data_IF_879845322948
#
_entry.id   IF_879845322948
#
_cell.length_a   1.000
_cell.length_b   1.000
_cell.length_c   1.000
_cell.angle_alpha   90.00
_cell.angle_beta   90.00
_cell.angle_gamma   90.00
#
_symmetry.space_group_name_H-M   'P 1'
#
loop_
_entity.id
_entity.type
_entity.pdbx_description
1 polymer ?
2 non-polymer ?
3 non-polymer ?
4 non-polymer ?
5 non-polymer ?
6 water ?
#
# COMPACT_ATOMS: atom_id res chain seq x y z
N UNK A 1 -12.04 7.04 -17.22
CA UNK A 1 -13.01 6.09 -16.64
C UNK A 1 -13.54 6.63 -15.34
N UNK A 2 -14.71 6.18 -14.89
CA UNK A 2 -15.31 6.69 -13.64
C UNK A 2 -14.63 6.04 -12.42
N UNK A 3 -14.34 4.74 -12.51
CA UNK A 3 -13.69 4.01 -11.43
C UNK A 3 -12.23 3.79 -11.75
N UNK A 4 -11.37 4.46 -11.00
CA UNK A 4 -9.91 4.38 -11.19
C UNK A 4 -9.23 3.76 -9.98
N UNK A 5 -8.31 2.84 -10.25
CA UNK A 5 -7.57 2.20 -9.17
C UNK A 5 -6.13 2.66 -9.11
N UNK A 6 -5.69 3.11 -7.94
CA UNK A 6 -4.30 3.55 -7.74
C UNK A 6 -3.60 2.56 -6.79
N UNK A 7 -2.64 1.79 -7.31
CA UNK A 7 -1.91 0.82 -6.50
C UNK A 7 -0.37 0.78 -6.68
N UNK A 8 0.32 0.10 -5.78
CA UNK A 8 1.77 -0.02 -5.84
C UNK A 8 2.24 -1.14 -6.77
N UNK A 9 3.08 -0.83 -7.74
CA UNK A 9 3.52 -1.84 -8.70
C UNK A 9 4.75 -2.63 -8.26
N UNK A 10 5.37 -2.22 -7.15
CA UNK A 10 6.58 -2.86 -6.65
C UNK A 10 6.43 -3.50 -5.25
N UNK A 11 7.01 -2.89 -4.23
CA UNK A 11 6.90 -3.41 -2.86
C UNK A 11 6.40 -2.29 -1.96
N UNK A 12 5.42 -1.54 -2.44
CA UNK A 12 4.87 -0.45 -1.64
C UNK A 12 5.79 0.75 -1.70
N UNK A 13 5.40 1.80 -0.99
CA UNK A 13 6.14 3.05 -0.90
C UNK A 13 6.55 3.73 -2.19
N UNK A 14 5.76 3.46 -3.23
CA UNK A 14 5.94 4.03 -4.56
C UNK A 14 5.45 5.47 -4.60
N UNK A 15 4.43 5.78 -3.79
CA UNK A 15 3.87 7.12 -3.73
C UNK A 15 2.37 7.15 -4.06
N UNK A 16 1.63 6.21 -3.48
CA UNK A 16 0.18 6.14 -3.71
C UNK A 16 -0.54 7.31 -3.06
N UNK A 17 -0.25 7.56 -1.78
CA UNK A 17 -0.90 8.65 -1.07
C UNK A 17 -0.86 9.94 -1.85
N UNK A 18 0.31 10.36 -2.29
CA UNK A 18 0.40 11.59 -3.05
C UNK A 18 -0.51 11.54 -4.27
N UNK A 19 -0.32 10.54 -5.12
CA UNK A 19 -1.11 10.46 -6.35
C UNK A 19 -2.63 10.38 -6.10
N UNK A 20 -3.05 9.76 -5.00
CA UNK A 20 -4.46 9.68 -4.72
C UNK A 20 -4.92 11.08 -4.32
N UNK A 21 -4.22 11.69 -3.36
CA UNK A 21 -4.56 13.04 -2.95
C UNK A 21 -4.62 13.98 -4.19
N UNK A 22 -3.65 13.86 -5.09
CA UNK A 22 -3.60 14.67 -6.30
C UNK A 22 -4.84 14.53 -7.17
N UNK A 23 -5.15 13.30 -7.56
CA UNK A 23 -6.29 13.04 -8.46
C UNK A 23 -7.70 13.04 -7.88
N UNK A 24 -7.83 13.10 -6.55
CA UNK A 24 -9.14 13.08 -5.96
C UNK A 24 -9.85 14.44 -5.98
N UNK A 25 -9.21 15.38 -6.67
CA UNK A 25 -9.81 16.69 -6.82
C UNK A 25 -11.15 16.55 -7.52
N UNK A 26 -11.28 15.58 -8.40
CA UNK A 26 -12.50 15.35 -9.17
C UNK A 26 -13.39 14.23 -8.62
N UNK A 27 -12.84 13.41 -7.72
CA UNK A 27 -13.55 12.29 -7.16
C UNK A 27 -14.65 12.58 -6.14
N UNK A 28 -15.64 11.68 -6.08
CA UNK A 28 -16.72 11.75 -5.10
C UNK A 28 -16.29 10.88 -3.91
N UNK A 29 -15.75 9.70 -4.20
CA UNK A 29 -15.33 8.78 -3.15
C UNK A 29 -13.90 8.33 -3.37
N UNK A 30 -13.29 7.87 -2.29
CA UNK A 30 -11.94 7.32 -2.26
C UNK A 30 -12.11 6.08 -1.40
N UNK A 31 -11.70 4.92 -1.90
CA UNK A 31 -11.88 3.67 -1.17
C UNK A 31 -10.62 2.82 -0.91
N UNK A 32 -10.35 2.55 0.36
CA UNK A 32 -9.24 1.66 0.77
C UNK A 32 -9.93 0.30 0.75
N UNK A 33 -9.30 -0.70 0.15
CA UNK A 33 -9.90 -2.03 0.04
C UNK A 33 -9.10 -3.19 0.65
N UNK A 34 -7.86 -2.96 1.06
CA UNK A 34 -7.05 -4.00 1.68
C UNK A 34 -5.95 -3.39 2.55
N UNK A 35 -5.37 -4.21 3.41
CA UNK A 35 -4.34 -3.71 4.31
C UNK A 35 -4.99 -3.18 5.58
N UNK A 36 -4.19 -2.47 6.37
CA UNK A 36 -4.63 -1.88 7.61
C UNK A 36 -3.78 -0.66 7.84
N UNK A 37 -3.27 -0.49 9.05
CA UNK A 37 -2.43 0.67 9.37
C UNK A 37 -0.93 0.36 9.24
N UNK A 38 -0.63 -0.68 8.46
CA UNK A 38 0.75 -1.08 8.17
C UNK A 38 1.18 -0.10 7.06
N UNK A 39 0.19 0.45 6.39
CA UNK A 39 0.43 1.40 5.32
C UNK A 39 0.85 2.74 5.91
N UNK A 40 1.72 3.44 5.18
CA UNK A 40 2.18 4.77 5.55
C UNK A 40 2.14 5.53 4.22
N UNK A 41 1.07 6.30 4.00
CA UNK A 41 0.88 7.08 2.76
C UNK A 41 1.11 8.57 3.04
N UNK A 42 2.19 9.11 2.49
CA UNK A 42 2.55 10.51 2.73
C UNK A 42 2.05 11.54 1.72
N UNK A 43 1.33 12.53 2.25
CA UNK A 43 0.77 13.62 1.47
C UNK A 43 1.54 14.86 1.90
N UNK A 44 1.78 15.75 0.95
CA UNK A 44 2.49 16.99 1.22
C UNK A 44 1.80 18.09 0.41
N UNK A 45 1.10 18.98 1.11
CA UNK A 45 0.34 20.11 0.52
C UNK A 45 0.96 21.47 0.92
N UNK A 46 1.50 22.18 -0.06
CA UNK A 46 2.15 23.43 0.25
C UNK A 46 3.13 23.23 1.41
N UNK A 47 3.92 22.17 1.33
CA UNK A 47 4.90 21.94 2.38
C UNK A 47 4.38 21.26 3.62
N UNK A 48 3.08 21.32 3.87
CA UNK A 48 2.55 20.66 5.06
C UNK A 48 2.38 19.17 4.78
N UNK A 49 3.00 18.39 5.66
CA UNK A 49 3.00 16.94 5.57
C UNK A 49 1.93 16.23 6.41
N UNK A 50 1.37 15.17 5.83
CA UNK A 50 0.41 14.31 6.50
C UNK A 50 0.79 12.91 6.04
N UNK A 51 0.89 11.99 6.99
CA UNK A 51 1.17 10.59 6.70
C UNK A 51 -0.05 9.85 7.25
N UNK A 52 -0.78 9.21 6.35
CA UNK A 52 -1.96 8.49 6.76
C UNK A 52 -1.59 7.02 6.86
N UNK A 53 -2.33 6.26 7.66
CA UNK A 53 -2.04 4.83 7.79
C UNK A 53 -3.29 4.03 7.45
N UNK A 54 -4.29 4.09 8.31
CA UNK A 54 -5.55 3.39 8.05
C UNK A 54 -6.54 4.31 7.28
N UNK A 55 -6.47 5.61 7.53
CA UNK A 55 -7.40 6.54 6.91
C UNK A 55 -7.15 6.85 5.44
N UNK A 56 -8.19 6.71 4.60
CA UNK A 56 -7.95 6.98 3.18
C UNK A 56 -7.33 8.37 2.86
N UNK A 57 -6.62 8.41 1.74
CA UNK A 57 -5.95 9.62 1.31
C UNK A 57 -6.80 10.76 0.77
N UNK A 58 -8.09 10.56 0.57
CA UNK A 58 -8.91 11.68 0.10
C UNK A 58 -9.44 12.50 1.27
N UNK A 59 -9.06 12.12 2.50
CA UNK A 59 -9.56 12.78 3.69
C UNK A 59 -9.27 14.27 3.82
N UNK A 60 -8.32 14.79 3.04
CA UNK A 60 -8.03 16.21 3.19
C UNK A 60 -8.89 17.06 2.27
N UNK A 61 -9.74 16.42 1.49
CA UNK A 61 -10.60 17.13 0.56
C UNK A 61 -12.06 16.98 1.00
N UNK A 62 -12.68 18.09 1.37
CA UNK A 62 -14.06 18.02 1.82
C UNK A 62 -15.03 17.61 0.74
N UNK A 63 -14.65 17.71 -0.52
CA UNK A 63 -15.58 17.29 -1.55
C UNK A 63 -15.70 15.77 -1.67
N UNK A 64 -14.72 15.06 -1.14
CA UNK A 64 -14.66 13.61 -1.25
C UNK A 64 -15.13 12.94 0.01
N UNK A 65 -15.72 11.76 -0.15
CA UNK A 65 -16.18 10.94 0.96
C UNK A 65 -15.21 9.75 1.04
N UNK A 66 -14.48 9.67 2.14
CA UNK A 66 -13.52 8.59 2.34
C UNK A 66 -14.22 7.38 2.92
N UNK A 67 -13.93 6.23 2.31
CA UNK A 67 -14.53 4.95 2.69
C UNK A 67 -13.49 3.88 2.94
N UNK A 68 -13.66 3.15 4.04
CA UNK A 68 -12.79 2.04 4.42
C UNK A 68 -13.58 0.74 4.11
N UNK A 69 -13.18 0.07 3.01
CA UNK A 69 -13.83 -1.14 2.54
C UNK A 69 -13.62 -2.36 3.39
N UNK A 70 -14.51 -3.34 3.22
CA UNK A 70 -14.50 -4.60 3.98
C UNK A 70 -13.18 -5.36 3.90
N UNK A 71 -12.38 -5.10 2.88
CA UNK A 71 -11.11 -5.82 2.77
C UNK A 71 -10.09 -5.37 3.79
N UNK A 72 -10.26 -4.15 4.29
CA UNK A 72 -9.32 -3.59 5.25
C UNK A 72 -9.50 -4.20 6.63
N UNK A 73 -8.36 -4.47 7.28
CA UNK A 73 -8.35 -4.97 8.65
C UNK A 73 -8.21 -3.67 9.48
N UNK A 74 -9.23 -3.39 10.29
CA UNK A 74 -9.33 -2.16 11.07
C UNK A 74 -9.08 -2.22 12.57
N UNK A 75 -8.13 -1.39 13.00
CA UNK A 75 -7.75 -1.25 14.41
C UNK A 75 -8.45 -0.06 15.08
N UNK A 76 -9.48 -0.31 15.92
CA UNK A 76 -10.16 0.80 16.59
C UNK A 76 -9.18 1.77 17.29
N UNK A 77 -8.10 1.24 17.86
CA UNK A 77 -7.11 2.06 18.53
C UNK A 77 -6.42 2.93 17.51
N UNK A 78 -5.97 2.32 16.43
CA UNK A 78 -5.27 3.05 15.37
C UNK A 78 -6.17 4.12 14.83
N UNK A 79 -7.38 3.74 14.45
CA UNK A 79 -8.37 4.65 13.90
C UNK A 79 -8.55 5.90 14.76
N UNK A 80 -8.93 5.73 16.02
CA UNK A 80 -9.15 6.85 16.94
C UNK A 80 -7.92 7.79 17.00
N UNK A 81 -6.74 7.21 17.23
CA UNK A 81 -5.49 7.98 17.26
C UNK A 81 -5.33 8.85 16.01
N UNK A 82 -5.48 8.25 14.83
CA UNK A 82 -5.36 9.02 13.59
C UNK A 82 -6.45 10.06 13.48
N UNK A 83 -7.65 9.67 13.85
CA UNK A 83 -8.80 10.56 13.82
C UNK A 83 -8.57 11.82 14.66
N UNK A 84 -8.04 11.64 15.87
CA UNK A 84 -7.79 12.74 16.78
C UNK A 84 -6.75 13.72 16.20
N UNK A 85 -5.64 13.18 15.73
CA UNK A 85 -4.57 13.98 15.16
C UNK A 85 -5.03 14.82 13.96
N UNK A 86 -5.94 14.26 13.15
CA UNK A 86 -6.41 14.99 11.97
C UNK A 86 -7.41 16.06 12.34
N UNK A 87 -8.25 15.76 13.32
CA UNK A 87 -9.24 16.70 13.81
C UNK A 87 -8.57 17.91 14.41
N UNK A 88 -7.55 17.68 15.26
CA UNK A 88 -6.81 18.77 15.88
C UNK A 88 -6.16 19.67 14.81
N UNK A 89 -6.01 19.14 13.60
CA UNK A 89 -5.43 19.88 12.46
C UNK A 89 -6.52 20.42 11.53
N UNK A 90 -7.74 20.48 12.07
CA UNK A 90 -8.87 21.01 11.34
C UNK A 90 -9.56 20.12 10.33
N UNK A 91 -9.17 18.85 10.20
CA UNK A 91 -9.85 17.96 9.25
C UNK A 91 -10.94 17.23 10.01
N UNK A 92 -12.23 17.56 9.72
CA UNK A 92 -13.41 16.95 10.36
C UNK A 92 -13.63 15.48 9.88
N UNK A 93 -12.68 14.61 10.22
CA UNK A 93 -12.72 13.20 9.84
C UNK A 93 -14.09 12.51 9.84
N UNK A 94 -14.78 12.53 10.98
CA UNK A 94 -16.08 11.87 11.10
C UNK A 94 -17.12 12.35 10.09
N UNK A 95 -16.96 13.58 9.61
CA UNK A 95 -17.90 14.09 8.63
C UNK A 95 -17.58 13.56 7.24
N UNK A 96 -16.33 13.17 7.02
CA UNK A 96 -15.90 12.70 5.71
C UNK A 96 -15.63 11.21 5.66
N UNK A 97 -15.57 10.53 6.82
CA UNK A 97 -15.25 9.11 6.81
C UNK A 97 -16.41 8.13 7.05
N UNK A 98 -16.45 7.09 6.21
CA UNK A 98 -17.47 6.04 6.29
C UNK A 98 -16.75 4.69 6.26
N UNK A 99 -17.35 3.66 6.85
CA UNK A 99 -16.68 2.36 6.87
C UNK A 99 -17.60 1.15 6.81
N UNK A 100 -17.03 -0.01 6.45
CA UNK A 100 -17.79 -1.24 6.32
C UNK A 100 -17.95 -2.06 7.61
N UNK A 101 -19.13 -2.63 7.80
CA UNK A 101 -19.39 -3.42 8.99
C UNK A 101 -18.69 -4.77 8.83
N UNK A 102 -18.30 -5.08 7.59
CA UNK A 102 -17.62 -6.33 7.32
C UNK A 102 -16.13 -6.29 7.62
N UNK A 103 -15.56 -5.12 7.94
CA UNK A 103 -14.12 -5.00 8.26
C UNK A 103 -13.76 -5.80 9.51
N UNK A 104 -12.73 -6.68 9.41
CA UNK A 104 -12.37 -7.43 10.61
C UNK A 104 -11.71 -6.41 11.54
N UNK A 105 -11.78 -6.64 12.86
CA UNK A 105 -11.18 -5.74 13.86
C UNK A 105 -9.80 -6.23 14.26
N UNK A 106 -8.84 -5.31 14.32
CA UNK A 106 -7.48 -5.64 14.76
C UNK A 106 -7.43 -5.23 16.23
N UNK A 107 -7.36 -6.20 17.13
CA UNK A 107 -7.33 -5.93 18.57
C UNK A 107 -5.98 -6.29 19.20
N UNK A 108 -5.76 -5.86 20.42
CA UNK A 108 -4.48 -6.11 21.07
C UNK A 108 -3.77 -7.46 20.91
N UNK A 109 -4.52 -8.55 21.09
CA UNK A 109 -3.91 -9.88 21.00
C UNK A 109 -3.27 -10.16 19.63
N UNK A 110 -3.82 -9.54 18.58
CA UNK A 110 -3.29 -9.70 17.24
C UNK A 110 -1.83 -9.24 17.24
N UNK A 111 -1.56 -8.09 17.87
CA UNK A 111 -0.19 -7.55 17.94
C UNK A 111 0.71 -8.51 18.74
N UNK A 112 0.19 -9.04 19.85
CA UNK A 112 0.95 -10.01 20.63
C UNK A 112 1.35 -11.19 19.71
N UNK A 113 0.35 -11.82 19.10
CA UNK A 113 0.60 -12.95 18.20
C UNK A 113 1.68 -12.58 17.18
N UNK A 114 1.51 -11.43 16.54
CA UNK A 114 2.45 -10.98 15.54
C UNK A 114 3.88 -10.95 16.14
N UNK A 115 4.04 -10.29 17.30
CA UNK A 115 5.33 -10.20 17.99
C UNK A 115 5.88 -11.58 18.34
N UNK A 116 5.02 -12.38 18.95
CA UNK A 116 5.37 -13.74 19.31
C UNK A 116 5.93 -14.42 18.06
N UNK A 117 5.11 -14.57 17.02
CA UNK A 117 5.53 -15.25 15.79
C UNK A 117 6.83 -14.63 15.22
N UNK A 118 6.86 -13.32 15.13
CA UNK A 118 8.02 -12.68 14.58
C UNK A 118 9.27 -13.11 15.35
N UNK A 119 9.17 -13.24 16.67
CA UNK A 119 10.33 -13.70 17.47
C UNK A 119 10.61 -15.14 17.18
N UNK A 120 9.57 -15.96 17.20
CA UNK A 120 9.75 -17.38 16.94
C UNK A 120 10.58 -17.59 15.68
N UNK A 121 10.34 -16.76 14.67
CA UNK A 121 11.06 -16.87 13.40
C UNK A 121 12.54 -16.53 13.48
N UNK A 122 12.95 -15.91 14.58
CA UNK A 122 14.35 -15.56 14.72
C UNK A 122 14.96 -14.97 13.46
N UNK A 123 16.11 -15.49 13.09
CA UNK A 123 16.79 -14.98 11.90
C UNK A 123 15.95 -15.00 10.62
N UNK A 124 14.90 -15.83 10.57
CA UNK A 124 14.12 -15.91 9.35
C UNK A 124 12.79 -15.19 9.52
N UNK A 125 12.84 -14.00 10.12
CA UNK A 125 11.63 -13.23 10.34
C UNK A 125 11.17 -12.50 9.08
N UNK A 126 9.89 -12.23 9.01
CA UNK A 126 9.30 -11.55 7.87
C UNK A 126 9.70 -10.05 7.87
N UNK A 127 9.71 -9.45 9.06
CA UNK A 127 10.03 -8.03 9.17
C UNK A 127 8.70 -7.27 9.07
N UNK A 128 7.64 -7.82 9.71
CA UNK A 128 6.30 -7.23 9.70
C UNK A 128 6.30 -5.86 10.36
N UNK A 129 5.25 -5.07 10.13
CA UNK A 129 5.15 -3.72 10.70
C UNK A 129 4.77 -3.68 12.18
N UNK A 130 4.67 -4.83 12.83
CA UNK A 130 4.37 -4.80 14.25
C UNK A 130 2.94 -4.57 14.68
N UNK A 131 2.02 -4.50 13.72
CA UNK A 131 0.61 -4.38 14.05
C UNK A 131 0.17 -5.83 13.99
N UNK A 132 -1.11 -6.12 14.06
CA UNK A 132 -1.48 -7.52 14.00
C UNK A 132 -2.17 -7.82 12.69
N UNK A 133 -1.59 -7.38 11.58
CA UNK A 133 -2.19 -7.54 10.26
C UNK A 133 -2.50 -8.99 9.91
N UNK A 134 -1.45 -9.80 9.80
CA UNK A 134 -1.63 -11.21 9.45
C UNK A 134 -2.55 -11.92 10.41
N UNK A 135 -2.30 -11.85 11.73
CA UNK A 135 -3.21 -12.55 12.64
C UNK A 135 -4.69 -12.14 12.43
N UNK A 136 -4.93 -10.84 12.20
CA UNK A 136 -6.31 -10.38 11.96
C UNK A 136 -6.83 -11.12 10.72
N UNK A 137 -6.02 -11.17 9.66
CA UNK A 137 -6.45 -11.87 8.47
C UNK A 137 -6.69 -13.36 8.76
N UNK A 138 -5.86 -13.97 9.63
CA UNK A 138 -6.06 -15.40 9.96
C UNK A 138 -7.43 -15.60 10.58
N UNK A 139 -7.69 -14.90 11.68
CA UNK A 139 -8.96 -15.03 12.39
C UNK A 139 -10.14 -14.98 11.43
N UNK A 140 -10.13 -13.97 10.57
CA UNK A 140 -11.17 -13.78 9.59
C UNK A 140 -11.46 -15.10 8.90
N UNK A 141 -10.49 -15.56 8.13
CA UNK A 141 -10.60 -16.79 7.38
C UNK A 141 -10.86 -17.98 8.35
N UNK A 142 -10.34 -17.89 9.57
CA UNK A 142 -10.54 -18.93 10.57
C UNK A 142 -11.94 -18.97 11.17
N UNK A 143 -12.84 -18.07 10.74
CA UNK A 143 -14.22 -18.02 11.25
C UNK A 143 -14.34 -17.66 12.74
N UNK A 144 -13.44 -16.83 13.23
CA UNK A 144 -13.46 -16.43 14.63
C UNK A 144 -13.11 -14.96 14.86
N UNK A 145 -12.86 -14.23 13.79
CA UNK A 145 -12.51 -12.85 13.96
C UNK A 145 -13.73 -11.97 14.23
N UNK A 146 -13.50 -10.87 14.92
CA UNK A 146 -14.57 -9.94 15.20
C UNK A 146 -14.57 -8.94 14.06
N UNK A 147 -15.76 -8.48 13.70
CA UNK A 147 -15.93 -7.50 12.65
C UNK A 147 -16.61 -6.25 13.25
N UNK A 148 -16.65 -5.17 12.50
CA UNK A 148 -17.27 -3.95 12.99
C UNK A 148 -18.74 -4.21 13.33
N UNK A 149 -19.43 -4.95 12.46
CA UNK A 149 -20.84 -5.28 12.69
C UNK A 149 -21.06 -5.84 14.09
N UNK A 150 -20.17 -6.73 14.54
CA UNK A 150 -20.34 -7.26 15.89
C UNK A 150 -20.54 -6.19 16.96
N UNK A 151 -19.82 -5.07 16.85
CA UNK A 151 -19.93 -3.98 17.82
C UNK A 151 -21.36 -3.48 17.97
N UNK A 152 -22.27 -3.96 17.13
CA UNK A 152 -23.64 -3.50 17.21
C UNK A 152 -24.48 -4.12 18.31
N UNK A 153 -23.99 -5.22 18.86
CA UNK A 153 -24.66 -5.87 19.97
C UNK A 153 -23.51 -6.11 20.95
N UNK A 154 -23.47 -5.30 22.01
CA UNK A 154 -22.40 -5.37 22.98
C UNK A 154 -22.28 -6.60 23.87
N UNK A 155 -23.40 -7.19 24.29
CA UNK A 155 -23.31 -8.39 25.10
C UNK A 155 -22.75 -9.55 24.24
N UNK A 156 -23.36 -9.75 23.09
CA UNK A 156 -22.95 -10.77 22.15
C UNK A 156 -21.45 -10.61 21.88
N UNK A 157 -21.02 -9.34 21.69
CA UNK A 157 -19.62 -9.01 21.42
C UNK A 157 -18.75 -9.57 22.52
N UNK A 158 -19.12 -9.27 23.76
CA UNK A 158 -18.39 -9.75 24.94
C UNK A 158 -18.25 -11.27 24.89
N UNK A 159 -19.36 -11.95 24.65
CA UNK A 159 -19.32 -13.40 24.55
C UNK A 159 -18.23 -13.77 23.53
N UNK A 160 -18.42 -13.38 22.27
CA UNK A 160 -17.49 -13.70 21.17
C UNK A 160 -16.05 -13.38 21.48
N UNK A 161 -15.82 -12.21 22.08
CA UNK A 161 -14.47 -11.79 22.42
C UNK A 161 -13.77 -12.69 23.47
N UNK A 162 -14.50 -13.13 24.50
CA UNK A 162 -13.93 -14.01 25.55
C UNK A 162 -13.43 -15.29 24.94
N UNK A 163 -14.24 -15.88 24.06
CA UNK A 163 -13.88 -17.11 23.39
C UNK A 163 -12.58 -17.00 22.60
N UNK A 164 -12.60 -16.16 21.57
CA UNK A 164 -11.44 -15.96 20.73
C UNK A 164 -10.22 -15.68 21.60
N UNK A 165 -10.36 -14.81 22.61
CA UNK A 165 -9.25 -14.46 23.51
C UNK A 165 -8.76 -15.64 24.39
N UNK A 166 -9.67 -16.50 24.81
CA UNK A 166 -9.26 -17.65 25.61
C UNK A 166 -8.34 -18.42 24.68
N UNK A 167 -8.82 -18.58 23.44
CA UNK A 167 -8.10 -19.30 22.40
C UNK A 167 -6.72 -18.72 22.20
N UNK A 168 -6.65 -17.41 21.95
CA UNK A 168 -5.38 -16.74 21.72
C UNK A 168 -4.42 -16.73 22.89
N UNK A 169 -4.94 -16.50 24.10
CA UNK A 169 -4.11 -16.47 25.31
C UNK A 169 -3.49 -17.85 25.59
N UNK A 170 -4.25 -18.90 25.28
CA UNK A 170 -3.76 -20.24 25.49
C UNK A 170 -2.48 -20.46 24.72
N UNK A 171 -2.53 -20.24 23.41
CA UNK A 171 -1.35 -20.42 22.57
C UNK A 171 -0.25 -19.43 22.89
N UNK A 172 -0.63 -18.22 23.32
CA UNK A 172 0.36 -17.20 23.68
C UNK A 172 1.19 -17.58 24.89
N UNK A 173 0.54 -18.10 25.94
CA UNK A 173 1.30 -18.48 27.11
C UNK A 173 1.90 -19.89 27.00
N UNK A 174 1.06 -20.87 26.68
CA UNK A 174 1.52 -22.25 26.59
C UNK A 174 2.45 -22.55 25.44
N UNK A 175 2.08 -22.15 24.24
CA UNK A 175 2.92 -22.44 23.08
C UNK A 175 4.04 -21.45 22.89
N UNK A 176 3.71 -20.16 22.83
CA UNK A 176 4.74 -19.14 22.63
C UNK A 176 5.50 -18.78 23.89
N UNK A 177 4.94 -19.09 25.06
CA UNK A 177 5.63 -18.75 26.31
C UNK A 177 5.70 -17.23 26.43
N UNK A 178 4.66 -16.57 25.95
CA UNK A 178 4.57 -15.11 25.97
C UNK A 178 3.46 -14.75 26.95
N UNK A 179 3.38 -13.48 27.31
CA UNK A 179 2.36 -13.06 28.27
C UNK A 179 0.96 -12.93 27.68
N UNK A 180 -0.05 -13.26 28.47
CA UNK A 180 -1.45 -13.19 28.02
C UNK A 180 -1.96 -11.76 27.93
N UNK A 181 -2.92 -11.55 27.03
CA UNK A 181 -3.52 -10.25 26.85
C UNK A 181 -4.81 -10.29 27.64
N UNK A 182 -4.99 -9.32 28.52
CA UNK A 182 -6.17 -9.26 29.36
C UNK A 182 -7.50 -8.98 28.67
N UNK A 183 -8.43 -9.91 28.88
CA UNK A 183 -9.76 -9.78 28.31
C UNK A 183 -10.50 -8.50 28.68
N UNK A 184 -10.64 -8.24 29.97
CA UNK A 184 -11.39 -7.06 30.43
C UNK A 184 -10.88 -5.77 29.83
N UNK A 185 -9.56 -5.66 29.71
CA UNK A 185 -8.98 -4.46 29.15
C UNK A 185 -9.37 -4.27 27.67
N UNK A 186 -9.14 -5.29 26.85
CA UNK A 186 -9.49 -5.22 25.44
C UNK A 186 -10.98 -4.86 25.31
N UNK A 187 -11.83 -5.51 26.10
CA UNK A 187 -13.26 -5.21 26.02
C UNK A 187 -13.53 -3.75 26.38
N UNK A 188 -12.99 -3.29 27.52
CA UNK A 188 -13.19 -1.91 27.93
C UNK A 188 -12.69 -0.92 26.90
N UNK A 189 -11.44 -1.07 26.49
CA UNK A 189 -10.85 -0.22 25.46
C UNK A 189 -11.75 -0.16 24.22
N UNK A 190 -12.09 -1.31 23.67
CA UNK A 190 -12.93 -1.39 22.48
C UNK A 190 -14.32 -0.78 22.71
N UNK A 191 -14.99 -1.16 23.79
CA UNK A 191 -16.33 -0.63 24.04
C UNK A 191 -16.34 0.91 24.18
N UNK A 192 -15.19 1.49 24.51
CA UNK A 192 -15.13 2.94 24.66
C UNK A 192 -15.38 3.70 23.35
N UNK A 193 -14.92 3.16 22.22
CA UNK A 193 -15.11 3.83 20.94
C UNK A 193 -16.11 3.13 20.05
N UNK A 194 -16.72 2.06 20.52
CA UNK A 194 -17.66 1.31 19.71
C UNK A 194 -18.62 2.20 18.95
N UNK A 195 -19.26 3.12 19.67
CA UNK A 195 -20.23 4.05 19.10
C UNK A 195 -19.71 4.96 17.98
N UNK A 196 -18.51 5.50 18.15
CA UNK A 196 -17.92 6.36 17.12
C UNK A 196 -17.78 5.55 15.83
N UNK A 197 -17.18 4.36 15.94
CA UNK A 197 -16.99 3.48 14.76
C UNK A 197 -18.34 3.22 14.13
N UNK A 198 -19.21 2.59 14.90
CA UNK A 198 -20.56 2.27 14.49
C UNK A 198 -21.27 3.39 13.73
N UNK A 199 -21.03 4.63 14.17
CA UNK A 199 -21.69 5.76 13.55
C UNK A 199 -21.28 5.98 12.11
N UNK A 200 -20.14 5.43 11.72
CA UNK A 200 -19.64 5.60 10.36
C UNK A 200 -19.90 4.40 9.44
N UNK A 201 -20.68 3.44 9.92
CA UNK A 201 -21.00 2.27 9.09
C UNK A 201 -21.96 2.65 7.96
N UNK A 202 -21.65 2.13 6.78
CA UNK A 202 -22.49 2.29 5.60
C UNK A 202 -22.36 0.97 4.85
N UNK A 203 -23.37 0.64 4.05
CA UNK A 203 -23.32 -0.58 3.24
C UNK A 203 -22.47 -0.19 1.99
N UNK A 204 -21.14 -0.28 2.15
CA UNK A 204 -20.16 0.06 1.13
C UNK A 204 -20.42 -0.48 -0.28
N UNK A 205 -20.69 -1.79 -0.39
CA UNK A 205 -20.94 -2.40 -1.71
C UNK A 205 -22.21 -1.85 -2.37
N UNK A 206 -23.26 -1.56 -1.59
CA UNK A 206 -24.47 -1.00 -2.18
C UNK A 206 -24.19 0.45 -2.58
N UNK A 207 -23.42 1.16 -1.78
CA UNK A 207 -23.03 2.53 -2.09
C UNK A 207 -22.24 2.57 -3.43
N UNK A 208 -21.18 1.79 -3.53
CA UNK A 208 -20.41 1.82 -4.76
C UNK A 208 -21.30 1.44 -5.97
N UNK A 209 -22.24 0.52 -5.78
CA UNK A 209 -23.12 0.15 -6.89
C UNK A 209 -23.91 1.39 -7.33
N UNK A 210 -24.48 2.11 -6.35
CA UNK A 210 -25.23 3.33 -6.60
C UNK A 210 -24.36 4.42 -7.23
N UNK A 211 -23.19 4.61 -6.64
CA UNK A 211 -22.27 5.61 -7.16
C UNK A 211 -22.00 5.30 -8.61
N UNK A 212 -21.79 4.01 -8.89
CA UNK A 212 -21.49 3.59 -10.25
C UNK A 212 -22.60 3.92 -11.23
N UNK A 213 -23.81 3.46 -10.93
CA UNK A 213 -24.94 3.70 -11.80
C UNK A 213 -25.18 5.18 -12.10
N UNK A 214 -24.67 6.08 -11.26
CA UNK A 214 -24.79 7.53 -11.46
C UNK A 214 -23.59 8.09 -12.20
N UNK A 215 -22.54 7.30 -12.32
CA UNK A 215 -21.35 7.79 -13.01
C UNK A 215 -20.46 8.60 -12.09
N UNK A 216 -20.66 8.52 -10.79
CA UNK A 216 -19.82 9.24 -9.86
C UNK A 216 -18.38 8.79 -10.07
N UNK A 217 -17.43 9.69 -9.85
CA UNK A 217 -16.02 9.34 -9.97
C UNK A 217 -15.57 8.71 -8.66
N UNK A 218 -15.06 7.49 -8.74
CA UNK A 218 -14.61 6.76 -7.56
C UNK A 218 -13.12 6.45 -7.70
N UNK A 219 -12.38 6.58 -6.60
CA UNK A 219 -10.97 6.22 -6.62
C UNK A 219 -10.71 5.14 -5.57
N UNK A 220 -10.00 4.10 -5.97
CA UNK A 220 -9.65 3.03 -5.03
C UNK A 220 -8.20 3.26 -4.70
N UNK A 221 -7.90 3.29 -3.41
CA UNK A 221 -6.54 3.53 -2.98
C UNK A 221 -5.86 2.23 -2.47
N UNK A 222 -4.81 1.83 -3.19
CA UNK A 222 -4.10 0.65 -2.80
C UNK A 222 -3.18 0.90 -1.61
N UNK A 223 -2.74 -0.21 -1.01
CA UNK A 223 -1.85 -0.22 0.13
C UNK A 223 -0.78 -1.25 -0.26
N UNK A 224 0.41 -1.14 0.32
CA UNK A 224 1.50 -2.06 0.01
C UNK A 224 1.82 -2.07 -1.50
N UNK A 225 2.45 -3.14 -1.99
CA UNK A 225 2.78 -3.22 -3.40
C UNK A 225 2.55 -4.60 -3.96
N UNK A 226 2.40 -4.67 -5.29
CA UNK A 226 2.18 -5.95 -5.99
C UNK A 226 3.02 -7.15 -5.50
N UNK A 227 4.34 -7.00 -5.37
CA UNK A 227 5.15 -8.13 -4.94
C UNK A 227 5.00 -8.53 -3.45
N UNK A 228 4.09 -7.83 -2.77
CA UNK A 228 3.77 -8.12 -1.38
C UNK A 228 2.43 -8.89 -1.32
N UNK A 229 1.86 -9.18 -2.49
CA UNK A 229 0.59 -9.90 -2.55
C UNK A 229 0.62 -11.31 -1.88
N UNK A 230 -0.38 -11.62 -1.06
CA UNK A 230 -0.44 -12.91 -0.39
C UNK A 230 -0.35 -14.13 -1.38
N UNK A 231 -1.03 -14.03 -2.52
CA UNK A 231 -1.02 -15.10 -3.52
C UNK A 231 0.13 -15.00 -4.50
N UNK A 232 0.25 -13.82 -5.12
CA UNK A 232 1.24 -13.58 -6.15
C UNK A 232 2.62 -13.02 -5.71
N UNK A 233 2.76 -12.57 -4.47
CA UNK A 233 4.04 -12.02 -4.05
C UNK A 233 5.11 -13.04 -3.63
N UNK A 234 6.18 -12.52 -3.04
CA UNK A 234 7.31 -13.37 -2.63
C UNK A 234 7.04 -14.12 -1.33
N UNK A 235 6.07 -15.03 -1.39
CA UNK A 235 5.65 -15.83 -0.23
C UNK A 235 6.86 -16.57 0.38
N UNK A 236 6.97 -16.59 1.72
CA UNK A 236 6.14 -15.96 2.75
C UNK A 236 6.51 -14.52 3.14
N UNK A 237 7.42 -13.91 2.41
CA UNK A 237 7.81 -12.54 2.71
C UNK A 237 6.86 -11.63 1.96
N UNK A 238 5.67 -11.48 2.53
CA UNK A 238 4.58 -10.72 1.91
C UNK A 238 3.66 -10.22 3.02
N UNK A 239 2.62 -9.49 2.62
CA UNK A 239 1.64 -9.05 3.58
C UNK A 239 0.47 -10.01 3.38
N UNK A 240 -0.43 -10.11 4.34
CA UNK A 240 -1.52 -11.07 4.26
C UNK A 240 -2.78 -10.72 3.51
N UNK A 241 -2.67 -9.87 2.49
CA UNK A 241 -3.84 -9.50 1.70
C UNK A 241 -3.47 -9.39 0.22
N UNK A 242 -4.48 -9.34 -0.63
CA UNK A 242 -4.23 -9.19 -2.05
C UNK A 242 -4.03 -7.73 -2.38
N UNK A 243 -2.76 -7.36 -2.60
CA UNK A 243 -2.40 -6.01 -2.95
C UNK A 243 -2.56 -5.79 -4.47
N UNK A 244 -2.80 -6.87 -5.21
CA UNK A 244 -3.01 -6.78 -6.66
C UNK A 244 -4.44 -6.33 -6.94
N UNK A 245 -4.64 -5.72 -8.10
CA UNK A 245 -5.94 -5.20 -8.50
C UNK A 245 -7.19 -6.02 -8.17
N UNK A 246 -7.06 -7.35 -8.07
CA UNK A 246 -8.20 -8.20 -7.77
C UNK A 246 -8.78 -7.91 -6.39
N UNK A 247 -7.97 -7.31 -5.54
CA UNK A 247 -8.41 -6.97 -4.20
C UNK A 247 -9.42 -5.85 -4.14
N UNK A 248 -9.49 -5.03 -5.19
CA UNK A 248 -10.43 -3.91 -5.26
C UNK A 248 -11.85 -4.52 -5.15
N UNK A 249 -12.16 -5.50 -6.01
CA UNK A 249 -13.46 -6.15 -5.99
C UNK A 249 -13.69 -6.95 -4.69
N UNK A 250 -12.75 -7.81 -4.29
CA UNK A 250 -12.96 -8.56 -3.04
C UNK A 250 -13.08 -7.65 -1.81
N UNK A 251 -12.17 -6.68 -1.72
CA UNK A 251 -12.13 -5.74 -0.61
C UNK A 251 -13.08 -4.55 -0.61
N UNK A 252 -13.91 -4.39 -1.64
CA UNK A 252 -14.84 -3.25 -1.65
C UNK A 252 -16.28 -3.66 -1.90
N UNK A 253 -16.49 -4.70 -2.70
CA UNK A 253 -17.84 -5.14 -3.03
C UNK A 253 -18.29 -4.66 -4.40
N UNK A 254 -17.44 -3.92 -5.09
CA UNK A 254 -17.74 -3.43 -6.43
C UNK A 254 -17.47 -4.58 -7.43
N UNK A 255 -18.37 -4.78 -8.39
CA UNK A 255 -18.20 -5.84 -9.37
C UNK A 255 -16.94 -5.66 -10.20
N UNK A 256 -16.09 -6.70 -10.31
CA UNK A 256 -14.85 -6.61 -11.09
C UNK A 256 -14.95 -5.89 -12.43
N UNK A 257 -16.04 -6.10 -13.18
CA UNK A 257 -16.22 -5.46 -14.48
C UNK A 257 -16.32 -3.94 -14.44
N UNK A 258 -16.45 -3.36 -13.24
CA UNK A 258 -16.59 -1.92 -13.18
C UNK A 258 -15.29 -1.13 -12.98
N UNK A 259 -14.15 -1.81 -13.06
CA UNK A 259 -12.87 -1.12 -12.95
C UNK A 259 -12.59 -0.57 -14.37
N UNK A 260 -12.50 0.74 -14.47
CA UNK A 260 -12.29 1.40 -15.74
C UNK A 260 -10.83 1.64 -16.06
N UNK A 261 -10.08 2.07 -15.05
CA UNK A 261 -8.68 2.36 -15.28
C UNK A 261 -7.84 1.93 -14.08
N UNK A 262 -6.74 1.23 -14.34
CA UNK A 262 -5.81 0.79 -13.28
C UNK A 262 -4.50 1.58 -13.45
N UNK A 263 -4.18 2.38 -12.46
CA UNK A 263 -2.99 3.20 -12.54
C UNK A 263 -1.96 2.57 -11.66
N UNK A 264 -0.78 2.33 -12.24
CA UNK A 264 0.30 1.75 -11.48
C UNK A 264 1.34 2.77 -11.05
N UNK A 265 1.52 2.90 -9.75
CA UNK A 265 2.51 3.83 -9.21
C UNK A 265 3.86 3.13 -9.34
N UNK A 266 4.73 3.76 -10.13
CA UNK A 266 6.05 3.23 -10.40
C UNK A 266 7.15 4.25 -9.95
N UNK A 267 7.91 3.88 -8.92
CA UNK A 267 8.96 4.73 -8.31
C UNK A 267 10.21 5.24 -9.03
N UNK A 268 10.70 4.61 -10.09
CA UNK A 268 11.93 5.09 -10.80
C UNK A 268 13.26 4.49 -10.34
N UNK A 269 13.19 3.81 -9.20
CA UNK A 269 14.27 3.06 -8.59
C UNK A 269 13.42 2.26 -7.63
N UNK A 270 13.94 1.17 -7.08
CA UNK A 270 13.16 0.34 -6.16
C UNK A 270 13.58 0.45 -4.71
N UNK A 271 12.60 0.31 -3.82
CA UNK A 271 12.87 0.23 -2.39
C UNK A 271 12.06 -0.97 -1.89
N UNK A 272 12.51 -1.58 -0.80
CA UNK A 272 11.80 -2.67 -0.17
C UNK A 272 12.10 -2.57 1.33
N UNK A 273 11.07 -2.68 2.17
CA UNK A 273 11.27 -2.68 3.63
C UNK A 273 10.69 -4.00 4.14
N UNK A 274 11.54 -4.74 4.84
CA UNK A 274 11.17 -6.02 5.38
C UNK A 274 12.07 -7.02 4.67
N UNK A 275 12.11 -8.25 5.15
CA UNK A 275 12.94 -9.27 4.53
C UNK A 275 12.24 -9.69 3.24
N UNK A 276 13.01 -10.27 2.32
CA UNK A 276 12.46 -10.75 1.06
C UNK A 276 13.40 -10.56 -0.12
N UNK A 277 13.21 -11.31 -1.21
CA UNK A 277 14.01 -11.24 -2.44
C UNK A 277 13.98 -9.82 -3.03
N UNK A 278 15.14 -9.38 -3.52
CA UNK A 278 15.31 -8.05 -4.09
C UNK A 278 16.52 -8.07 -5.02
N UNK A 279 16.37 -8.69 -6.21
CA UNK A 279 17.42 -8.80 -7.21
C UNK A 279 18.26 -7.56 -7.43
N UNK A 280 17.61 -6.42 -7.68
CA UNK A 280 18.35 -5.19 -7.97
C UNK A 280 18.85 -4.41 -6.76
N UNK A 281 18.79 -4.99 -5.57
CA UNK A 281 19.25 -4.33 -4.36
C UNK A 281 20.70 -3.83 -4.48
N UNK A 282 20.92 -2.59 -4.03
CA UNK A 282 22.26 -1.99 -4.08
C UNK A 282 22.82 -1.79 -2.69
N UNK A 283 24.05 -2.23 -2.46
CA UNK A 283 24.70 -2.05 -1.16
C UNK A 283 25.94 -1.13 -1.30
N UNK A 284 26.09 -0.49 -2.45
CA UNK A 284 27.23 0.40 -2.70
C UNK A 284 26.85 1.86 -2.47
N UNK A 285 27.66 2.77 -2.99
CA UNK A 285 27.43 4.21 -2.82
C UNK A 285 26.08 4.64 -3.37
N UNK A 286 25.78 4.20 -4.59
CA UNK A 286 24.54 4.62 -5.22
C UNK A 286 23.29 4.19 -4.44
N UNK A 287 23.36 3.02 -3.82
CA UNK A 287 22.24 2.55 -3.03
C UNK A 287 22.01 3.57 -1.93
N UNK A 288 23.12 3.96 -1.31
CA UNK A 288 23.12 4.94 -0.22
C UNK A 288 22.62 6.29 -0.74
N UNK A 289 23.09 6.65 -1.94
CA UNK A 289 22.67 7.90 -2.55
C UNK A 289 21.16 7.86 -2.72
N UNK A 290 20.65 6.76 -3.27
CA UNK A 290 19.22 6.59 -3.49
C UNK A 290 18.44 6.75 -2.20
N UNK A 291 18.92 6.11 -1.13
CA UNK A 291 18.27 6.23 0.18
C UNK A 291 18.24 7.66 0.75
N UNK A 292 19.39 8.34 0.77
CA UNK A 292 19.46 9.70 1.28
C UNK A 292 18.60 10.65 0.46
N UNK A 293 18.95 10.79 -0.81
CA UNK A 293 18.23 11.67 -1.71
C UNK A 293 16.73 11.45 -1.69
N UNK A 294 16.31 10.18 -1.61
CA UNK A 294 14.89 9.87 -1.61
C UNK A 294 14.30 9.85 -0.21
N UNK A 295 15.06 10.22 0.81
CA UNK A 295 14.55 10.21 2.16
C UNK A 295 13.73 8.92 2.34
N UNK A 296 14.34 7.79 1.97
CA UNK A 296 13.70 6.49 2.04
C UNK A 296 13.64 5.82 3.40
N UNK A 297 12.67 6.23 4.21
CA UNK A 297 12.49 5.61 5.51
C UNK A 297 11.01 5.31 5.72
N UNK A 298 10.72 4.16 6.30
CA UNK A 298 9.33 3.79 6.52
C UNK A 298 8.41 4.86 7.12
N UNK A 299 7.42 5.26 6.35
CA UNK A 299 6.44 6.25 6.77
C UNK A 299 5.62 5.74 7.93
N UNK A 300 5.81 4.47 8.28
CA UNK A 300 5.09 3.85 9.39
C UNK A 300 6.02 3.37 10.51
N UNK A 301 7.01 2.55 10.17
CA UNK A 301 7.93 2.00 11.16
C UNK A 301 9.19 2.84 11.36
N UNK A 302 9.52 3.69 10.38
CA UNK A 302 10.71 4.52 10.49
C UNK A 302 12.01 3.84 10.13
N UNK A 303 11.97 2.54 9.85
CA UNK A 303 13.19 1.82 9.51
C UNK A 303 13.63 2.14 8.08
N UNK A 304 14.94 2.08 7.84
CA UNK A 304 15.55 2.38 6.54
C UNK A 304 15.10 1.39 5.45
N UNK A 305 14.80 1.91 4.27
CA UNK A 305 14.33 1.09 3.17
C UNK A 305 15.50 0.62 2.32
N UNK A 306 15.44 -0.62 1.85
CA UNK A 306 16.49 -1.19 0.98
C UNK A 306 16.24 -0.49 -0.34
N UNK A 307 17.29 -0.22 -1.09
CA UNK A 307 17.12 0.48 -2.36
C UNK A 307 17.88 -0.23 -3.45
N UNK A 308 17.47 -0.03 -4.70
CA UNK A 308 18.14 -0.65 -5.83
C UNK A 308 17.59 -0.02 -7.09
N UNK A 309 18.03 -0.49 -8.25
CA UNK A 309 17.54 0.05 -9.52
C UNK A 309 16.13 -0.46 -9.82
N UNK A 310 15.50 0.18 -10.79
CA UNK A 310 14.17 -0.21 -11.25
C UNK A 310 14.26 -1.58 -11.98
N UNK A 311 13.45 -2.53 -11.51
CA UNK A 311 13.42 -3.87 -12.05
C UNK A 311 12.28 -4.00 -13.03
N UNK A 312 12.60 -4.01 -14.31
CA UNK A 312 11.61 -4.14 -15.38
C UNK A 312 10.99 -5.55 -15.44
N UNK A 313 11.75 -6.55 -15.00
CA UNK A 313 11.21 -7.90 -15.01
C UNK A 313 10.09 -7.98 -13.98
N UNK A 314 10.38 -7.57 -12.76
CA UNK A 314 9.42 -7.54 -11.65
C UNK A 314 8.22 -6.64 -12.00
N UNK A 315 8.48 -5.45 -12.48
CA UNK A 315 7.37 -4.56 -12.84
C UNK A 315 6.45 -5.23 -13.87
N UNK A 316 7.01 -5.90 -14.87
CA UNK A 316 6.14 -6.53 -15.85
C UNK A 316 5.22 -7.60 -15.27
N UNK A 317 5.60 -8.20 -14.15
CA UNK A 317 4.71 -9.17 -13.53
C UNK A 317 3.52 -8.29 -13.08
N UNK A 318 3.82 -7.10 -12.55
CA UNK A 318 2.79 -6.18 -12.07
C UNK A 318 1.84 -5.73 -13.17
N UNK A 319 2.39 -5.40 -14.33
CA UNK A 319 1.57 -4.98 -15.46
C UNK A 319 0.47 -6.01 -15.74
N UNK A 320 0.84 -7.29 -15.86
CA UNK A 320 -0.16 -8.30 -16.17
C UNK A 320 -1.13 -8.68 -15.04
N UNK A 321 -0.62 -8.81 -13.81
CA UNK A 321 -1.47 -9.15 -12.68
C UNK A 321 -2.55 -8.08 -12.46
N UNK A 322 -2.17 -6.82 -12.58
CA UNK A 322 -3.10 -5.73 -12.35
C UNK A 322 -3.80 -5.16 -13.59
N UNK A 323 -3.55 -5.73 -14.77
CA UNK A 323 -4.14 -5.19 -16.00
C UNK A 323 -3.95 -3.67 -15.98
N UNK A 324 -2.70 -3.24 -15.83
CA UNK A 324 -2.40 -1.84 -15.79
C UNK A 324 -2.88 -1.14 -17.03
N UNK A 325 -3.42 0.06 -16.86
CA UNK A 325 -3.88 0.88 -17.97
C UNK A 325 -2.78 1.88 -18.23
N UNK A 326 -2.11 2.29 -17.16
CA UNK A 326 -1.02 3.24 -17.26
C UNK A 326 -0.17 3.33 -16.01
N UNK A 327 0.97 4.00 -16.15
CA UNK A 327 1.92 4.21 -15.08
C UNK A 327 2.01 5.65 -14.60
N UNK A 328 2.46 5.80 -13.37
CA UNK A 328 2.71 7.10 -12.81
C UNK A 328 4.15 6.98 -12.33
N UNK A 329 5.09 7.57 -13.06
CA UNK A 329 6.49 7.48 -12.66
C UNK A 329 6.77 8.48 -11.52
N UNK A 330 7.15 7.98 -10.35
CA UNK A 330 7.42 8.88 -9.23
C UNK A 330 8.91 8.97 -8.90
N UNK A 331 9.25 9.92 -8.04
CA UNK A 331 10.64 10.09 -7.62
C UNK A 331 11.69 10.29 -8.74
N UNK A 332 11.28 10.69 -9.92
CA UNK A 332 12.23 10.92 -11.00
C UNK A 332 13.32 11.87 -10.51
N UNK A 333 12.92 12.94 -9.85
CA UNK A 333 13.89 13.94 -9.34
C UNK A 333 15.01 13.35 -8.53
N UNK A 334 14.75 12.22 -7.86
CA UNK A 334 15.77 11.62 -7.01
C UNK A 334 16.98 11.10 -7.79
N UNK A 335 16.85 10.99 -9.10
CA UNK A 335 17.96 10.51 -9.91
C UNK A 335 18.91 11.59 -10.41
N UNK A 336 18.53 12.86 -10.26
CA UNK A 336 19.33 14.00 -10.71
C UNK A 336 20.77 13.93 -10.23
N UNK A 337 21.72 14.02 -11.13
CA UNK A 337 23.10 13.94 -10.70
C UNK A 337 23.79 12.62 -11.00
N UNK A 338 23.07 11.51 -11.00
CA UNK A 338 23.73 10.21 -11.27
C UNK A 338 24.36 10.26 -12.66
N UNK A 339 25.61 9.83 -12.75
CA UNK A 339 26.32 9.82 -14.01
C UNK A 339 25.61 8.91 -15.02
N UNK A 340 25.15 7.76 -14.55
CA UNK A 340 24.42 6.80 -15.38
C UNK A 340 23.38 6.13 -14.49
N UNK A 341 22.35 5.59 -15.11
CA UNK A 341 21.28 4.93 -14.39
C UNK A 341 20.99 3.65 -15.14
N UNK A 342 20.64 2.59 -14.44
CA UNK A 342 20.35 1.35 -15.13
C UNK A 342 19.06 0.69 -14.71
N UNK A 343 18.55 -0.20 -15.54
CA UNK A 343 17.33 -0.87 -15.19
C UNK A 343 17.41 -2.33 -15.60
N UNK A 344 16.89 -3.20 -14.75
CA UNK A 344 16.92 -4.64 -15.00
C UNK A 344 15.94 -5.03 -16.08
N UNK A 345 16.43 -5.66 -17.14
CA UNK A 345 15.59 -6.08 -18.25
C UNK A 345 15.50 -7.60 -18.35
N UNK A 346 16.24 -8.32 -17.51
CA UNK A 346 16.20 -9.78 -17.54
C UNK A 346 16.81 -10.32 -16.28
N UNK A 347 16.59 -11.60 -16.04
CA UNK A 347 17.09 -12.27 -14.87
C UNK A 347 17.98 -13.44 -15.32
N UNK A 348 19.10 -13.63 -14.63
CA UNK A 348 19.97 -14.76 -14.92
C UNK A 348 19.64 -15.79 -13.84
N UNK A 349 19.07 -16.92 -14.24
CA UNK A 349 18.70 -17.96 -13.30
C UNK A 349 19.94 -18.74 -12.87
N UNK A 350 19.94 -19.27 -11.65
CA UNK A 350 21.09 -20.02 -11.13
C UNK A 350 21.57 -21.18 -12.02
N UNK A 351 20.78 -21.60 -13.00
CA UNK A 351 21.18 -22.70 -13.85
C UNK A 351 21.63 -22.24 -15.24
N UNK A 352 21.99 -20.96 -15.32
CA UNK A 352 22.47 -20.38 -16.57
C UNK A 352 21.44 -19.84 -17.54
N UNK A 353 20.17 -20.17 -17.37
CA UNK A 353 19.14 -19.70 -18.30
C UNK A 353 18.85 -18.18 -18.16
N UNK A 354 18.64 -17.48 -19.27
CA UNK A 354 18.32 -16.05 -19.24
C UNK A 354 16.80 -16.02 -19.29
N UNK A 355 16.19 -15.18 -18.46
CA UNK A 355 14.74 -15.15 -18.39
C UNK A 355 14.20 -13.73 -18.18
N UNK A 356 12.99 -13.45 -18.65
CA UNK A 356 12.36 -12.12 -18.47
C UNK A 356 11.04 -12.23 -17.72
N UNK A 357 10.90 -13.30 -16.97
CA UNK A 357 9.74 -13.63 -16.17
C UNK A 357 10.25 -13.87 -14.72
N UNK A 358 9.47 -13.45 -13.72
CA UNK A 358 9.90 -13.59 -12.33
C UNK A 358 9.48 -14.91 -11.70
N UNK A 359 10.23 -15.35 -10.67
CA UNK A 359 9.99 -16.57 -9.89
C UNK A 359 8.79 -16.20 -9.02
N UNK A 360 8.15 -17.16 -8.39
CA UNK A 360 7.04 -16.75 -7.55
C UNK A 360 7.44 -16.75 -6.08
N UNK A 361 7.42 -17.90 -5.41
CA UNK A 361 7.78 -17.91 -3.98
C UNK A 361 9.22 -17.49 -3.75
N UNK A 362 9.46 -16.89 -2.58
CA UNK A 362 10.77 -16.37 -2.20
C UNK A 362 11.93 -17.31 -2.53
N UNK A 363 11.81 -18.55 -2.05
CA UNK A 363 12.82 -19.57 -2.27
C UNK A 363 13.25 -19.62 -3.72
N UNK A 364 12.30 -19.45 -4.63
CA UNK A 364 12.59 -19.53 -6.04
C UNK A 364 13.31 -18.33 -6.62
N UNK A 365 13.64 -17.35 -5.79
CA UNK A 365 14.36 -16.18 -6.26
C UNK A 365 15.81 -16.26 -5.80
N UNK A 366 16.14 -17.32 -5.07
CA UNK A 366 17.43 -17.49 -4.43
C UNK A 366 18.73 -17.07 -5.09
N UNK A 367 19.10 -17.66 -6.21
CA UNK A 367 20.37 -17.17 -6.75
C UNK A 367 20.17 -16.36 -8.00
N UNK A 368 19.00 -15.72 -8.14
CA UNK A 368 18.71 -14.98 -9.37
C UNK A 368 19.50 -13.71 -9.47
N UNK A 369 19.99 -13.45 -10.68
CA UNK A 369 20.84 -12.31 -10.94
C UNK A 369 20.22 -11.35 -11.95
N UNK A 370 20.38 -10.04 -11.72
CA UNK A 370 19.81 -9.06 -12.65
C UNK A 370 20.73 -8.79 -13.83
N UNK A 371 20.13 -8.57 -14.98
CA UNK A 371 20.83 -8.23 -16.23
C UNK A 371 20.28 -6.83 -16.57
N UNK A 372 21.16 -5.84 -16.55
CA UNK A 372 20.81 -4.44 -16.80
C UNK A 372 21.15 -3.90 -18.16
N UNK A 373 20.41 -2.87 -18.55
CA UNK A 373 20.63 -2.08 -19.76
C UNK A 373 21.15 -0.85 -18.99
N UNK A 374 22.08 -0.08 -19.55
CA UNK A 374 22.62 1.06 -18.82
C UNK A 374 22.45 2.36 -19.57
N UNK A 375 21.81 3.35 -18.95
CA UNK A 375 21.55 4.64 -19.61
C UNK A 375 22.27 5.84 -19.02
N UNK A 376 22.50 6.86 -19.84
CA UNK A 376 23.17 8.02 -19.23
C UNK A 376 22.22 8.75 -18.27
N UNK A 377 22.77 9.18 -17.13
CA UNK A 377 21.96 9.95 -16.19
C UNK A 377 21.85 11.38 -16.69
N UNK A 378 21.59 12.33 -15.80
CA UNK A 378 21.48 13.74 -16.19
C UNK A 378 21.88 14.61 -15.03
N UNK A 379 22.60 15.67 -15.33
CA UNK A 379 23.04 16.56 -14.26
C UNK A 379 21.99 17.60 -13.92
N UNK A 380 21.10 17.91 -14.86
CA UNK A 380 20.05 18.91 -14.64
C UNK A 380 19.12 18.53 -13.52
N UNK A 381 18.52 19.53 -12.90
CA UNK A 381 17.59 19.30 -11.81
C UNK A 381 16.21 19.16 -12.43
N UNK A 382 15.47 18.12 -12.06
CA UNK A 382 14.11 17.90 -12.57
C UNK A 382 13.12 18.12 -11.42
N UNK A 383 13.64 18.40 -10.23
CA UNK A 383 12.79 18.63 -9.08
C UNK A 383 11.74 19.71 -9.34
N UNK A 384 10.51 19.40 -8.94
CA UNK A 384 9.41 20.33 -9.11
C UNK A 384 8.98 20.62 -10.53
N UNK A 385 9.73 20.12 -11.52
CA UNK A 385 9.35 20.38 -12.91
C UNK A 385 7.95 19.83 -13.16
N UNK A 386 7.14 20.59 -13.90
CA UNK A 386 5.76 20.22 -14.20
C UNK A 386 5.44 20.26 -15.70
N UNK A 387 6.47 20.10 -16.52
CA UNK A 387 6.29 20.13 -17.96
C UNK A 387 7.42 19.29 -18.55
N UNK A 388 7.09 18.30 -19.38
CA UNK A 388 8.09 17.44 -20.01
C UNK A 388 9.24 18.30 -20.52
N UNK A 389 8.90 19.39 -21.20
CA UNK A 389 9.90 20.31 -21.75
C UNK A 389 11.02 20.67 -20.77
N UNK A 390 10.72 20.63 -19.47
CA UNK A 390 11.74 20.98 -18.50
C UNK A 390 12.61 19.79 -18.12
N UNK A 391 12.31 18.65 -18.69
CA UNK A 391 13.08 17.48 -18.38
C UNK A 391 14.20 17.36 -19.39
N UNK A 392 15.36 16.90 -18.95
CA UNK A 392 16.50 16.74 -19.87
C UNK A 392 16.22 15.48 -20.71
N UNK A 393 16.87 15.42 -21.87
CA UNK A 393 16.71 14.31 -22.81
C UNK A 393 16.99 12.91 -22.27
N UNK A 394 18.06 12.78 -21.49
CA UNK A 394 18.37 11.48 -20.91
C UNK A 394 17.13 11.00 -20.16
N UNK A 395 16.55 11.86 -19.33
CA UNK A 395 15.34 11.57 -18.54
C UNK A 395 14.20 11.14 -19.47
N UNK A 396 13.90 11.99 -20.45
CA UNK A 396 12.87 11.63 -21.41
C UNK A 396 13.21 10.26 -22.02
N UNK A 397 14.48 10.01 -22.29
CA UNK A 397 14.89 8.73 -22.88
C UNK A 397 14.58 7.60 -21.91
N UNK A 398 15.04 7.76 -20.67
CA UNK A 398 14.82 6.78 -19.62
C UNK A 398 13.31 6.45 -19.56
N UNK A 399 12.47 7.50 -19.57
CA UNK A 399 11.02 7.31 -19.53
C UNK A 399 10.57 6.46 -20.71
N UNK A 400 10.98 6.85 -21.92
CA UNK A 400 10.59 6.13 -23.10
C UNK A 400 11.01 4.67 -23.00
N UNK A 401 12.25 4.41 -22.63
CA UNK A 401 12.72 3.02 -22.50
C UNK A 401 11.80 2.22 -21.57
N UNK A 402 11.41 2.81 -20.44
CA UNK A 402 10.52 2.12 -19.51
C UNK A 402 9.22 1.76 -20.25
N UNK A 403 8.66 2.71 -20.99
CA UNK A 403 7.44 2.42 -21.73
C UNK A 403 7.70 1.27 -22.74
N UNK A 404 8.81 1.33 -23.45
CA UNK A 404 9.15 0.29 -24.41
C UNK A 404 9.22 -1.10 -23.76
N UNK A 405 10.04 -1.21 -22.72
CA UNK A 405 10.23 -2.49 -22.04
C UNK A 405 8.97 -3.09 -21.42
N UNK A 406 8.06 -2.23 -20.98
CA UNK A 406 6.83 -2.65 -20.34
C UNK A 406 5.62 -2.69 -21.25
N UNK A 407 5.59 -1.79 -22.23
CA UNK A 407 4.47 -1.71 -23.14
C UNK A 407 3.28 -1.01 -22.50
N UNK A 408 3.52 -0.18 -21.49
CA UNK A 408 2.46 0.57 -20.82
C UNK A 408 2.92 2.02 -20.80
N UNK A 409 2.05 2.96 -21.18
CA UNK A 409 2.39 4.38 -21.21
C UNK A 409 2.49 4.99 -19.82
N UNK A 410 3.44 5.92 -19.65
CA UNK A 410 3.62 6.63 -18.39
C UNK A 410 2.71 7.88 -18.57
N UNK A 411 1.52 7.82 -17.97
CA UNK A 411 0.54 8.89 -18.08
C UNK A 411 0.76 10.07 -17.15
N UNK A 412 1.46 9.84 -16.04
CA UNK A 412 1.71 10.90 -15.07
C UNK A 412 3.17 10.76 -14.63
N UNK A 413 3.78 11.89 -14.27
CA UNK A 413 5.18 11.93 -13.82
C UNK A 413 5.33 12.83 -12.59
N UNK A 414 5.89 12.29 -11.52
CA UNK A 414 6.08 13.04 -10.28
C UNK A 414 7.54 13.49 -10.06
N UNK A 415 7.72 14.79 -9.86
CA UNK A 415 9.02 15.39 -9.68
C UNK A 415 9.23 15.97 -8.28
N UNK A 416 8.41 15.54 -7.33
CA UNK A 416 8.58 16.03 -5.96
C UNK A 416 7.47 15.57 -5.07
N UNK A 417 7.64 15.67 -3.74
CA UNK A 417 6.62 15.25 -2.77
C UNK A 417 5.38 16.12 -2.71
N UNK A 418 5.48 17.40 -3.04
CA UNK A 418 4.28 18.23 -2.98
C UNK A 418 3.27 17.89 -4.05
N UNK A 419 2.00 17.98 -3.70
CA UNK A 419 0.89 17.68 -4.62
C UNK A 419 1.10 18.23 -6.05
N UNK A 420 1.60 19.47 -6.14
CA UNK A 420 1.80 20.12 -7.42
C UNK A 420 3.06 19.82 -8.23
N UNK A 421 4.12 19.33 -7.60
CA UNK A 421 5.36 19.00 -8.34
C UNK A 421 5.05 17.68 -9.09
N UNK A 422 4.23 17.81 -10.13
CA UNK A 422 3.76 16.66 -10.89
C UNK A 422 3.34 17.13 -12.29
N UNK A 423 3.34 16.20 -13.25
CA UNK A 423 2.89 16.47 -14.63
C UNK A 423 1.87 15.39 -14.93
N UNK A 424 0.69 15.78 -15.38
CA UNK A 424 -0.32 14.78 -15.74
C UNK A 424 -0.40 14.85 -17.25
N UNK A 425 0.08 13.82 -17.94
CA UNK A 425 0.05 13.82 -19.40
C UNK A 425 -1.33 13.38 -19.85
N UNK A 426 -1.86 12.40 -19.13
CA UNK A 426 -3.17 11.89 -19.42
C UNK A 426 -3.81 11.56 -18.07
N UNK A 427 -4.99 12.14 -17.83
CA UNK A 427 -5.72 11.95 -16.57
C UNK A 427 -6.52 10.65 -16.60
N UNK A 428 -6.31 9.78 -15.60
CA UNK A 428 -7.04 8.51 -15.57
C UNK A 428 -8.57 8.69 -15.66
N UNK A 429 -9.08 9.78 -15.08
CA UNK A 429 -10.53 10.06 -15.09
C UNK A 429 -11.10 10.44 -16.44
N UNK A 430 -10.23 10.81 -17.39
CA UNK A 430 -10.66 11.17 -18.75
C UNK A 430 -10.42 10.02 -19.73
N UNK A 431 -9.51 9.12 -19.35
CA UNK A 431 -9.22 7.94 -20.18
C UNK A 431 -10.43 6.99 -20.11
#
# INVERSE_FOLDING_TARGET
>A
GNNVVVLGTQWGDEGKGKIVDLLTERAKYVVRYQGGHNAGHTLVINGEKTVLHLIPSGILRENVTSIIGNGVVLSPAALMKEMKELEDRGIPVRERLLLSEACPLILDYHVALDNAREKARGAKAIGTTGRGIGPAYEDKVALRGLRVGDLFDKETFAEKLKEVMEYHNFQLVNYYKAEAVDYQKVLDDTMAVADILTSMVVDVSDLLDQARQRGDFVMFEGAQGTLLDIDHGTYPYVTSSNTTAGGVATGSGLGPRYVDYVLGILKAYSTRVGAGPFPTELFDETGEFLCKQGNEFGATTGRRRRTGWLDTVAVRRAVQLNSLSGFCLTKLDVLDGLKEVKLCVAYRMPDGREVTTTPLAADDWKGVEPIYETMPGWSESTFGVKDRSGLPQAALNYIKRIEELTGVPIDIISTGPDRTETMILRDPFDA
#
